data_IF_570819421951
#
_entry.id   IF_570819421951
#
_cell.length_a   1.000
_cell.length_b   1.000
_cell.length_c   1.000
_cell.angle_alpha   90.00
_cell.angle_beta   90.00
_cell.angle_gamma   90.00
#
_symmetry.space_group_name_H-M   'P 1'
#
loop_
_entity.id
_entity.type
_entity.pdbx_description
1 polymer ?
#
# COMPACT_ATOMS: atom_id res chain seq x y z
N UNK A 1 29.46 4.49 -7.87
CA UNK A 1 29.47 3.45 -6.97
C UNK A 1 28.73 3.43 -6.03
N UNK A 2 27.49 3.39 -5.57
CA UNK A 2 27.16 3.12 -4.16
C UNK A 2 26.98 2.09 -3.91
N UNK A 3 27.22 1.22 -2.64
CA UNK A 3 27.11 -0.17 -2.61
C UNK A 3 25.91 0.21 -1.56
N UNK A 4 25.04 0.60 -1.70
CA UNK A 4 23.69 0.60 -1.24
C UNK A 4 22.74 0.39 -2.25
N UNK A 5 22.16 -0.70 -2.28
CA UNK A 5 20.64 -0.39 -3.18
C UNK A 5 19.84 1.13 -2.54
N UNK A 6 19.20 1.09 -3.86
CA UNK A 6 18.58 2.42 -3.27
C UNK A 6 17.16 2.05 -2.69
N UNK A 7 16.67 0.51 -2.41
CA UNK A 7 15.57 0.17 -1.62
C UNK A 7 15.64 0.11 0.21
N UNK A 8 17.60 -0.30 -0.25
CA UNK A 8 17.60 0.30 1.39
C UNK A 8 17.91 1.18 2.14
N UNK A 9 18.07 2.45 1.17
CA UNK A 9 18.42 3.71 1.47
C UNK A 9 16.58 4.44 2.05
N UNK A 10 15.79 3.77 1.22
CA UNK A 10 14.66 4.40 1.42
C UNK A 10 13.89 3.58 2.60
N UNK A 11 14.37 2.40 2.72
CA UNK A 11 13.87 1.31 4.55
C UNK A 11 14.82 2.50 5.18
N UNK A 12 15.97 2.67 5.04
CA UNK A 12 16.50 3.33 6.38
C UNK A 12 16.43 4.78 6.52
N UNK A 13 15.56 5.59 5.32
CA UNK A 13 14.92 6.91 6.13
C UNK A 13 13.78 6.85 6.31
N UNK A 14 12.89 5.51 6.14
CA UNK A 14 11.86 5.43 6.41
C UNK A 14 11.68 4.93 7.90
N UNK A 15 12.85 4.35 8.20
CA UNK A 15 12.87 4.03 10.07
C UNK A 15 13.57 5.25 11.18
N UNK A 16 14.30 6.32 10.59
CA UNK A 16 15.13 7.19 10.87
C UNK A 16 14.69 7.55 12.38
N UNK A 17 13.37 7.62 12.48
CA UNK A 17 12.40 7.84 13.66
C UNK A 17 12.66 7.29 14.79
N UNK A 18 12.61 5.75 14.37
CA UNK A 18 12.45 4.75 15.18
C UNK A 18 13.90 4.44 15.75
N UNK A 19 15.27 4.37 14.60
CA UNK A 19 16.41 4.99 14.72
C UNK A 19 16.90 5.22 15.40
N UNK A 20 16.88 7.09 15.98
CA UNK A 20 17.00 7.99 16.64
C UNK A 20 16.25 7.48 18.12
N UNK A 21 15.13 7.36 18.09
CA UNK A 21 14.58 6.87 19.38
C UNK A 21 15.28 5.50 20.04
N UNK A 22 15.79 4.69 19.13
CA UNK A 22 16.42 3.50 20.02
C UNK A 22 18.13 3.93 20.60
N UNK A 23 18.19 5.02 19.62
CA UNK A 23 19.27 5.72 20.28
C UNK A 23 19.56 5.92 21.36
N UNK A 24 18.30 7.05 21.38
CA UNK A 24 18.10 8.12 23.05
C UNK A 24 17.67 7.03 23.99
N UNK A 25 17.09 5.90 23.94
CA UNK A 25 16.81 5.05 24.61
C UNK A 25 18.20 4.34 25.20
N UNK A 26 18.85 3.95 24.41
CA UNK A 26 19.95 3.86 24.74
C UNK A 26 21.30 4.10 25.52
N UNK A 27 21.08 6.05 25.11
CA UNK A 27 21.53 6.55 26.01
C UNK A 27 21.08 6.47 27.66
N UNK A 28 19.75 7.06 27.79
CA UNK A 28 19.00 6.83 29.17
C UNK A 28 19.66 5.35 29.59
N UNK A 29 19.38 4.38 28.91
CA UNK A 29 19.77 3.18 29.81
C UNK A 29 21.17 3.48 30.88
N UNK A 30 22.49 3.96 29.77
CA UNK A 30 23.57 4.10 30.57
C UNK A 30 23.32 5.25 31.15
N UNK A 31 22.69 5.85 31.37
CA UNK A 31 22.73 6.98 32.77
C UNK A 31 22.31 6.53 33.88
N UNK A 32 21.19 5.40 33.02
CA UNK A 32 20.74 4.74 34.84
C UNK A 32 21.70 3.69 35.58
N UNK A 33 22.88 3.05 34.69
CA UNK A 33 23.94 2.84 35.18
C UNK A 33 24.85 3.10 35.65
N UNK A 34 24.92 4.26 35.41
CA UNK A 34 26.01 5.32 35.53
C UNK A 34 26.51 5.91 36.95
N UNK A 35 27.11 7.00 36.91
CA UNK A 35 27.63 7.61 38.43
C UNK A 35 26.37 7.84 39.77
N UNK A 36 24.75 7.86 39.36
CA UNK A 36 23.95 8.04 40.24
C UNK A 36 23.67 9.15 40.65
N UNK A 37 22.65 9.90 41.32
CA UNK A 37 22.14 10.94 41.52
C UNK A 37 20.98 11.81 40.54
N UNK A 38 21.06 13.03 40.26
CA UNK A 38 19.96 13.80 39.28
C UNK A 38 20.21 13.49 37.93
N UNK A 39 21.34 13.10 37.56
CA UNK A 39 21.54 12.15 36.31
C UNK A 39 20.72 10.90 36.09
N UNK A 40 20.40 9.77 36.89
CA UNK A 40 19.62 8.91 36.78
C UNK A 40 18.36 9.16 36.42
N UNK A 41 17.92 10.45 37.58
CA UNK A 41 16.12 11.23 37.19
C UNK A 41 15.94 11.41 35.77
N UNK A 42 16.55 12.17 34.96
CA UNK A 42 17.19 12.25 34.41
C UNK A 42 16.90 11.21 33.05
N UNK A 43 18.13 10.38 33.23
CA UNK A 43 17.82 8.96 32.73
C UNK A 43 16.24 8.12 32.26
N UNK A 44 15.78 8.23 33.45
CA UNK A 44 14.52 7.52 33.46
C UNK A 44 13.11 8.57 32.69
N UNK A 45 13.44 10.14 32.57
CA UNK A 45 12.75 10.58 32.17
C UNK A 45 13.25 10.71 30.44
N UNK A 46 14.35 10.54 30.16
CA UNK A 46 14.85 10.20 28.69
C UNK A 46 14.68 9.12 28.17
N UNK A 47 13.85 7.59 28.88
CA UNK A 47 13.77 6.63 28.42
C UNK A 47 12.06 6.33 28.17
N UNK A 48 11.37 7.25 29.12
CA UNK A 48 9.71 7.17 29.37
C UNK A 48 9.54 8.32 27.75
N UNK A 49 10.19 9.18 27.48
CA UNK A 49 9.96 9.96 26.51
C UNK A 49 10.72 8.97 24.82
N UNK A 50 11.78 8.30 25.32
CA UNK A 50 12.07 7.82 24.19
C UNK A 50 10.94 6.64 23.40
N UNK A 51 10.55 6.24 24.74
CA UNK A 51 9.77 4.93 24.95
C UNK A 51 8.37 5.40 24.00
N UNK A 52 7.50 6.71 24.59
CA UNK A 52 6.51 7.35 23.47
C UNK A 52 6.77 8.06 22.12
N UNK A 53 8.45 8.22 21.94
CA UNK A 53 8.73 8.64 20.76
C UNK A 53 8.68 7.14 19.85
N UNK A 54 9.42 5.85 19.99
CA UNK A 54 9.22 5.08 19.40
C UNK A 54 8.04 4.69 19.10
N UNK A 55 6.80 4.60 19.97
CA UNK A 55 5.54 4.01 20.07
C UNK A 55 4.91 4.55 19.35
N UNK A 56 5.04 6.32 18.83
CA UNK A 56 4.48 7.32 17.69
C UNK A 56 5.21 6.48 16.66
N UNK A 57 6.57 6.47 16.40
CA UNK A 57 7.07 6.01 15.34
C UNK A 57 7.15 5.15 14.86
N UNK A 58 6.82 3.80 15.38
CA UNK A 58 6.23 2.85 15.11
C UNK A 58 5.22 2.19 14.90
N UNK A 59 3.87 3.60 15.54
CA UNK A 59 2.39 3.47 14.81
C UNK A 59 2.42 4.24 12.91
N UNK A 60 3.52 5.61 13.00
CA UNK A 60 3.72 6.15 11.97
C UNK A 60 4.60 5.13 10.98
N UNK A 61 5.09 4.79 11.30
CA UNK A 61 6.12 3.58 10.40
C UNK A 61 4.69 2.79 9.66
N UNK A 62 3.98 2.25 10.45
CA UNK A 62 3.05 0.95 10.39
C UNK A 62 2.06 1.62 9.16
N UNK A 63 1.28 2.63 9.35
CA UNK A 63 0.74 3.37 8.69
C UNK A 63 1.54 3.57 7.03
N UNK A 64 2.43 3.60 7.08
CA UNK A 64 3.10 3.84 5.59
C UNK A 64 3.76 2.62 5.19
N UNK A 65 3.31 1.18 6.00
CA UNK A 65 3.88 -0.16 5.38
C UNK A 65 2.73 -0.61 5.03
N UNK A 66 1.58 0.05 4.79
CA UNK A 66 0.53 -0.53 3.64
C UNK A 66 0.19 0.01 2.11
N UNK A 67 0.54 1.17 2.04
CA UNK A 67 -0.57 2.11 1.48
C UNK A 67 0.50 3.07 0.78
N UNK A 68 1.98 3.21 -0.06
CA UNK A 68 2.25 3.99 -0.78
C UNK A 68 2.42 4.25 -1.87
N UNK A 69 1.49 3.32 -2.22
CA UNK A 69 1.22 3.73 -4.06
C UNK A 69 0.59 5.31 -4.21
N UNK A 70 1.20 5.92 -4.96
CA UNK A 70 0.66 6.86 -6.25
C UNK A 70 -0.86 7.25 -5.74
N UNK A 71 -1.84 8.23 -5.06
CA UNK A 71 -3.23 8.34 -4.95
C UNK A 71 -4.08 7.33 -3.64
N UNK A 72 -5.29 7.72 -3.28
CA UNK A 72 -5.79 6.90 -2.31
C UNK A 72 -7.33 6.55 -3.01
N UNK A 73 -7.43 5.54 -2.72
CA UNK A 73 -8.78 4.65 -3.37
C UNK A 73 -9.79 4.63 -1.79
N UNK A 74 -11.03 5.14 -1.98
CA UNK A 74 -11.91 5.44 -1.31
C UNK A 74 -13.28 4.52 -1.80
N UNK A 75 -14.12 3.58 -1.18
CA UNK A 75 -14.88 2.70 -1.45
C UNK A 75 -16.15 3.26 -1.07
N UNK A 76 -17.61 3.27 -1.10
CA UNK A 76 -18.34 4.28 -0.50
C UNK A 76 -19.92 3.69 -0.83
N UNK A 77 -20.57 3.45 -0.46
CA UNK A 77 -22.14 2.47 -1.25
C UNK A 77 -21.90 2.23 -2.34
N UNK A 78 -20.86 1.43 -2.89
CA UNK A 78 -20.90 0.66 -4.13
C UNK A 78 -20.70 1.71 -5.33
N UNK A 79 -19.96 2.44 -4.64
CA UNK A 79 -18.60 3.27 -5.78
C UNK A 79 -17.49 3.48 -5.40
N UNK A 80 -16.72 3.10 -6.35
CA UNK A 80 -15.14 3.48 -5.97
C UNK A 80 -14.60 4.57 -6.65
N UNK A 81 -14.00 5.85 -5.65
CA UNK A 81 -13.35 6.72 -6.06
C UNK A 81 -12.01 6.69 -5.80
N UNK A 82 -10.73 6.90 -7.19
CA UNK A 82 -9.55 7.00 -6.97
C UNK A 82 -9.09 8.48 -7.39
N UNK A 83 -8.07 9.02 -6.22
CA UNK A 83 -7.77 10.14 -6.19
C UNK A 83 -6.24 10.07 -6.52
N UNK A 84 -5.92 10.19 -7.63
CA UNK A 84 -4.39 9.83 -8.08
C UNK A 84 -3.85 11.91 -8.25
N UNK A 85 -2.22 11.41 -8.24
CA UNK A 85 -1.62 12.67 -8.12
C UNK A 85 -1.49 13.32 -10.02
N UNK A 86 -2.25 12.73 -10.72
CA UNK A 86 -2.28 12.87 -12.07
C UNK A 86 -3.61 12.39 -12.93
N UNK A 87 -4.31 11.72 -12.25
CA UNK A 87 -4.91 10.79 -12.82
C UNK A 87 -6.11 10.93 -11.76
N UNK A 88 -7.36 10.49 -11.75
CA UNK A 88 -8.72 10.12 -10.60
C UNK A 88 -9.57 10.00 -11.65
N UNK A 89 -10.89 9.47 -10.66
CA UNK A 89 -12.12 8.87 -11.41
C UNK A 89 -12.95 8.07 -10.40
N UNK A 90 -14.51 8.52 -10.44
CA UNK A 90 -15.41 7.41 -9.87
C UNK A 90 -15.88 6.83 -10.69
N UNK A 91 -15.70 5.46 -10.58
CA UNK A 91 -16.56 4.76 -10.49
C UNK A 91 -17.41 3.74 -10.17
N UNK A 92 -18.72 3.54 -10.85
CA UNK A 92 -19.95 2.90 -9.84
C UNK A 92 -19.66 1.24 -9.59
N UNK A 93 -19.75 0.66 -8.75
CA UNK A 93 -19.13 -0.82 -9.04
C UNK A 93 -20.60 -1.42 -9.96
N UNK A 94 -21.68 -0.80 -9.39
CA UNK A 94 -22.42 -1.95 -10.68
C UNK A 94 -22.40 -1.65 -12.07
N UNK A 95 -21.66 -0.61 -12.42
CA UNK A 95 -21.52 -0.13 -13.64
C UNK A 95 -20.52 -0.61 -14.54
N UNK A 96 -19.60 -0.94 -13.27
CA UNK A 96 -18.24 -2.26 -14.32
C UNK A 96 -18.22 -2.90 -15.30
N UNK A 97 -17.81 -2.74 -16.41
CA UNK A 97 -18.01 -3.18 -17.73
C UNK A 97 -16.97 -3.91 -17.67
N UNK A 98 -15.83 -4.15 -17.28
CA UNK A 98 -14.08 -5.13 -17.23
C UNK A 98 -13.41 -4.61 -16.20
N UNK A 99 -12.81 -5.41 -15.38
CA UNK A 99 -11.49 -5.34 -14.52
C UNK A 99 -10.63 -6.18 -15.04
N UNK A 100 -9.16 -5.30 -15.65
CA UNK A 100 -8.24 -5.94 -15.84
C UNK A 100 -6.78 -5.62 -14.86
N UNK A 101 -5.82 -6.28 -15.22
CA UNK A 101 -4.84 -6.15 -14.26
C UNK A 101 -3.93 -6.13 -15.16
N UNK A 102 -3.40 -4.83 -15.61
CA UNK A 102 -2.27 -4.30 -15.92
C UNK A 102 -0.98 -4.05 -15.23
N UNK A 103 0.45 -5.19 -15.24
CA UNK A 103 1.45 -5.31 -14.56
C UNK A 103 2.50 -4.65 -15.56
N UNK A 104 2.19 -3.99 -16.90
CA UNK A 104 3.21 -3.59 -17.14
C UNK A 104 3.60 -1.97 -16.80
N UNK A 105 2.73 -1.11 -16.05
CA UNK A 105 3.06 -0.10 -15.25
C UNK A 105 3.61 -0.48 -14.29
N UNK A 106 4.34 0.11 -13.56
CA UNK A 106 5.36 0.25 -12.29
C UNK A 106 4.77 1.30 -11.50
N UNK A 107 4.19 1.16 -9.86
CA UNK A 107 3.79 -0.49 -9.84
C UNK A 107 2.55 -0.91 -10.65
N UNK A 108 2.24 -2.02 -10.63
CA UNK A 108 1.00 -2.74 -11.34
C UNK A 108 -0.59 -1.63 -11.61
N UNK A 109 -1.55 -1.66 -12.22
CA UNK A 109 -2.63 -1.12 -11.99
C UNK A 109 -3.59 -1.91 -12.30
N UNK A 110 -4.85 -1.94 -11.48
CA UNK A 110 -6.13 -2.02 -11.68
C UNK A 110 -6.64 -0.91 -12.76
N UNK A 111 -7.39 -1.66 -13.98
CA UNK A 111 -8.05 -0.60 -15.02
C UNK A 111 -9.51 -1.22 -14.69
N UNK A 112 -9.91 -0.44 -14.34
CA UNK A 112 -11.75 -0.10 -14.19
C UNK A 112 -12.40 0.30 -15.40
N UNK A 113 -13.35 -0.53 -16.55
CA UNK A 113 -14.21 0.11 -17.36
C UNK A 113 -14.87 0.22 -17.42
N UNK A 114 -15.69 1.37 -17.54
CA UNK A 114 -17.21 1.65 -17.82
C UNK A 114 -17.82 2.16 -18.41
N UNK A 115 -19.27 2.03 -18.92
CA UNK A 115 -19.69 3.08 -20.13
C UNK A 115 -20.12 4.59 -20.00
N UNK A 116 -19.06 5.14 -21.24
CA UNK A 116 -19.28 6.56 -21.59
C UNK A 116 -18.13 7.15 -20.57
N UNK A 117 -17.21 6.73 -19.98
CA UNK A 117 -16.11 7.26 -19.02
C UNK A 117 -14.93 6.90 -19.75
N UNK A 118 -13.62 7.62 -19.29
CA UNK A 118 -12.73 6.89 -19.79
C UNK A 118 -11.84 5.81 -18.77
N UNK A 119 -11.10 4.91 -18.51
CA UNK A 119 -10.83 3.71 -17.93
C UNK A 119 -10.47 4.25 -17.07
N UNK A 120 -10.54 3.66 -15.52
CA UNK A 120 -9.55 4.49 -14.56
C UNK A 120 -8.67 3.00 -13.92
N UNK A 121 -7.27 3.90 -13.81
CA UNK A 121 -5.95 3.39 -13.45
C UNK A 121 -6.14 3.70 -12.13
N UNK A 122 -5.99 2.20 -10.95
CA UNK A 122 -5.32 2.99 -9.74
C UNK A 122 -4.47 1.50 -9.68
N UNK A 123 -3.16 1.88 -8.97
CA UNK A 123 -2.43 1.48 -8.51
C UNK A 123 -2.17 0.52 -7.80
N UNK A 124 -1.83 -0.87 -8.02
CA UNK A 124 -2.35 -2.04 -6.93
C UNK A 124 -1.81 -1.64 -4.76
N UNK A 125 -1.21 -0.65 -5.32
CA UNK A 125 -0.39 -0.69 -3.93
C UNK A 125 -0.86 1.07 -3.44
N UNK A 126 -2.03 1.56 -4.13
CA UNK A 126 -2.57 2.50 -3.79
C UNK A 126 -3.18 2.77 -2.25
N UNK A 127 -2.97 4.14 -1.67
CA UNK A 127 -3.95 3.62 -0.09
C UNK A 127 -5.31 3.50 -0.24
N UNK A 128 -5.60 2.39 0.60
CA UNK A 128 -7.06 2.11 0.33
C UNK A 128 -7.11 0.98 -0.56
N UNK A 129 -6.21 0.53 -1.29
CA UNK A 129 -6.54 -0.47 -2.64
C UNK A 129 -6.83 -1.75 -2.00
N UNK A 130 -7.10 -1.79 -0.56
CA UNK A 130 -7.57 -3.56 0.19
C UNK A 130 -8.99 -3.57 -0.21
N UNK A 131 -9.91 -2.29 0.29
CA UNK A 131 -11.14 -2.34 0.28
C UNK A 131 -11.55 -2.78 -1.47
N UNK A 132 -10.80 -2.86 -2.81
CA UNK A 132 -11.01 -3.04 -3.93
C UNK A 132 -10.98 -4.25 -3.51
N UNK A 133 -10.74 -5.32 -2.78
CA UNK A 133 -10.66 -6.62 -3.26
C UNK A 133 -12.12 -7.17 -2.62
N UNK A 134 -12.76 -6.35 -1.78
CA UNK A 134 -14.03 -6.69 -1.03
C UNK A 134 -15.24 -6.66 -2.16
N UNK A 135 -14.68 -5.32 -2.97
CA UNK A 135 -16.21 -5.03 -3.89
C UNK A 135 -15.81 -6.39 -5.19
N UNK A 136 -14.56 -6.34 -5.62
CA UNK A 136 -13.95 -7.26 -6.55
C UNK A 136 -14.85 -8.52 -5.97
N UNK A 137 -14.74 -9.12 -5.09
CA UNK A 137 -15.18 -10.34 -4.73
C UNK A 137 -16.71 -10.31 -4.79
N UNK A 138 -17.67 -9.23 -5.01
CA UNK A 138 -19.04 -9.06 -4.93
C UNK A 138 -19.67 -8.71 -6.45
N UNK A 139 -18.41 -9.37 -7.31
CA UNK A 139 -18.89 -9.25 -8.94
C UNK A 139 -19.22 -10.38 -9.05
N UNK A 140 -20.35 -10.73 -9.74
CA UNK A 140 -20.47 -12.14 -10.06
C UNK A 140 -19.94 -12.87 -10.94
N UNK A 141 -19.25 -13.93 -10.76
CA UNK A 141 -18.66 -15.06 -11.43
C UNK A 141 -17.15 -14.38 -11.38
N UNK A 142 -16.52 -13.87 -10.54
CA UNK A 142 -15.34 -13.08 -10.46
C UNK A 142 -14.85 -14.44 -9.15
N UNK A 143 -13.93 -15.15 -9.72
CA UNK A 143 -12.64 -16.32 -8.94
C UNK A 143 -11.45 -15.50 -8.24
N UNK A 144 -12.14 -14.88 -6.71
CA UNK A 144 -10.80 -14.46 -6.19
C UNK A 144 -9.48 -15.21 -6.48
N UNK A 145 -9.07 -15.99 -5.56
CA UNK A 145 -8.33 -16.77 -6.06
C UNK A 145 -7.56 -16.67 -7.43
N UNK A 146 -8.36 -16.99 -8.64
CA UNK A 146 -8.05 -16.50 -10.02
C UNK A 146 -7.17 -14.81 -9.96
N UNK A 147 -7.51 -13.94 -9.50
CA UNK A 147 -7.02 -12.62 -9.17
C UNK A 147 -6.24 -12.79 -8.52
N UNK A 148 -5.85 -13.25 -7.38
CA UNK A 148 -4.80 -13.10 -5.88
C UNK A 148 -3.76 -14.22 -7.17
N UNK A 149 -3.81 -15.29 -7.51
CA UNK A 149 -2.98 -15.58 -8.38
C UNK A 149 -1.85 -15.21 -9.63
N UNK A 150 -2.64 -13.88 -10.62
CA UNK A 150 -2.18 -13.27 -11.45
C UNK A 150 -1.46 -11.90 -10.68
N UNK A 151 -1.64 -11.84 -9.39
CA UNK A 151 -0.89 -10.70 -8.98
C UNK A 151 0.42 -11.35 -8.51
N UNK A 152 0.84 -12.55 -7.83
CA UNK A 152 1.50 -12.97 -7.60
C UNK A 152 2.44 -13.55 -8.48
N UNK A 153 1.82 -13.74 -9.87
CA UNK A 153 2.54 -14.63 -10.79
C UNK A 153 3.59 -13.64 -11.67
N UNK A 154 3.13 -12.28 -11.30
CA UNK A 154 3.99 -11.10 -12.14
C UNK A 154 3.69 -11.47 -13.51
N UNK A 155 2.67 -11.37 -14.37
CA UNK A 155 2.12 -11.33 -15.13
C UNK A 155 2.86 -9.87 -16.26
N UNK A 156 3.48 -10.56 -17.45
CA UNK A 156 4.09 -9.44 -18.28
C UNK A 156 2.93 -9.03 -19.21
N UNK A 157 1.92 -9.42 -18.99
CA UNK A 157 1.40 -8.65 -20.50
C UNK A 157 -0.55 -8.30 -19.07
N UNK A 158 -1.26 -7.39 -19.88
CA UNK A 158 -2.54 -7.04 -19.34
C UNK A 158 -3.31 -8.79 -19.29
N UNK A 159 -3.92 -8.70 -17.64
CA UNK A 159 -4.52 -9.52 -18.14
C UNK A 159 -6.30 -9.32 -17.75
N UNK A 160 -7.21 -9.31 -18.83
CA UNK A 160 -8.70 -9.23 -17.96
C UNK A 160 -9.31 -10.53 -16.90
N UNK A 161 -9.32 -9.85 -15.70
CA UNK A 161 -9.96 -10.89 -15.14
C UNK A 161 -11.55 -11.22 -15.01
N UNK A 162 -12.18 -10.07 -14.86
CA UNK A 162 -13.68 -10.43 -15.07
C UNK A 162 -13.98 -9.36 -16.18
N UNK A 163 -15.36 -9.39 -16.74
CA UNK A 163 -16.43 -8.91 -17.71
C UNK A 163 -17.79 -9.05 -17.55
N UNK A 164 -18.44 -8.25 -17.10
CA UNK A 164 -20.15 -8.04 -17.13
C UNK A 164 -20.68 -8.75 -18.33
N UNK A 165 -19.93 -8.83 -19.61
CA UNK A 165 -20.91 -9.62 -20.58
C UNK A 165 -19.77 -9.73 -21.35
N UNK A 166 -19.21 -11.39 -21.07
CA UNK A 166 -18.24 -11.81 -22.13
C UNK A 166 -18.31 -11.43 -23.09
N UNK A 167 -17.32 -10.92 -23.68
CA UNK A 167 -17.42 -10.64 -25.65
C UNK A 167 -16.39 -11.99 -26.11
N UNK A 168 -15.37 -12.55 -25.31
CA UNK A 168 -14.74 -13.62 -25.49
C UNK A 168 -14.44 -14.91 -24.56
N UNK A 169 -14.11 -16.00 -25.16
CA UNK A 169 -14.26 -17.03 -23.56
C UNK A 169 -13.44 -17.17 -23.05
N UNK A 170 -13.09 -16.98 -22.15
CA UNK A 170 -12.48 -16.75 -20.77
C UNK A 170 -11.12 -17.47 -20.64
N UNK A 171 -10.74 -18.27 -21.54
CA UNK A 171 -9.24 -18.71 -22.11
C UNK A 171 -8.20 -18.27 -23.10
N UNK A 172 -8.91 -17.36 -23.56
CA UNK A 172 -8.08 -17.01 -24.43
C UNK A 172 -6.74 -16.06 -24.17
N UNK A 173 -5.57 -16.83 -23.51
CA UNK A 173 -4.33 -15.59 -23.33
C UNK A 173 -3.93 -15.57 -25.20
N UNK A 174 -3.49 -14.03 -25.38
CA UNK A 174 -3.27 -13.53 -26.13
C UNK A 174 -1.07 -13.59 -25.99
N UNK A 175 -0.84 -15.06 -26.61
CA UNK A 175 0.48 -15.22 -26.63
C UNK A 175 1.55 -14.31 -27.38
#
# INVERSE_FOLDING_TARGET
>A
MSFIRPEAKLALWRWREVLAAGFVLLLGLSWIGGPGGLLGWLGWVLVVVSAALAVIGVQRARFRLGAGGPGVVSVDEGQIAYLGPLEGGIVATREIESLTLDPTASPAHWVLQQPGQPPLHIPVNAEGAEALFDVFSALPGLRTERMLSELRSGASHPVVIWERHPSRPAHIRLN
#
